data_IF_952977434595
#
_entry.id   IF_952977434595
#
_cell.length_a   1.000
_cell.length_b   1.000
_cell.length_c   1.000
_cell.angle_alpha   90.00
_cell.angle_beta   90.00
_cell.angle_gamma   90.00
#
_symmetry.space_group_name_H-M   'P 1'
#
loop_
_entity.id
_entity.type
_entity.pdbx_description
1 polymer ?
#
# COMPACT_ATOMS: atom_id res chain seq x y z
N UNK A 1 19.02 10.49 9.53
CA UNK A 1 18.97 9.03 9.60
C UNK A 1 17.46 8.97 8.85
N UNK A 2 17.55 8.04 8.37
CA UNK A 2 15.70 7.72 7.54
C UNK A 2 15.37 7.24 8.45
N UNK A 3 14.19 8.34 8.93
CA UNK A 3 13.10 7.54 9.92
C UNK A 3 12.48 5.99 9.46
N UNK A 4 13.39 5.04 10.18
CA UNK A 4 12.50 3.49 9.56
C UNK A 4 11.03 3.35 9.90
N UNK A 5 9.90 3.13 9.10
CA UNK A 5 8.63 2.94 9.73
C UNK A 5 8.65 1.84 10.70
N UNK A 6 7.80 2.42 11.73
CA UNK A 6 8.40 1.82 12.63
C UNK A 6 6.66 0.93 13.06
N UNK A 7 6.47 -0.70 13.15
CA UNK A 7 5.74 -1.14 13.02
C UNK A 7 5.24 -1.23 14.56
N UNK A 8 4.07 -1.27 15.50
CA UNK A 8 3.84 -1.81 16.60
C UNK A 8 2.60 -2.68 16.91
N UNK A 9 2.78 -3.97 17.61
CA UNK A 9 2.00 -4.81 17.46
C UNK A 9 1.65 -5.24 19.18
N UNK A 10 0.07 -5.28 19.35
CA UNK A 10 -0.17 -5.42 20.72
C UNK A 10 -1.66 -5.89 20.73
N UNK A 11 -2.17 -6.32 21.81
CA UNK A 11 -3.59 -7.16 21.95
C UNK A 11 -4.02 -6.50 23.15
N UNK A 12 -4.16 -5.83 24.05
CA UNK A 12 -4.81 -5.14 24.73
C UNK A 12 -4.93 -3.23 24.65
N UNK A 13 -5.84 -3.15 25.78
CA UNK A 13 -6.57 -2.00 25.65
C UNK A 13 -5.38 -0.65 25.73
N UNK A 14 -4.38 -1.52 26.90
CA UNK A 14 -3.20 -0.49 27.56
C UNK A 14 -2.71 -0.26 25.95
N UNK A 15 -2.70 -1.19 25.27
CA UNK A 15 -1.39 -0.89 24.02
C UNK A 15 -2.14 0.04 23.36
N UNK A 16 -3.52 0.44 23.18
CA UNK A 16 -4.12 1.35 22.08
C UNK A 16 -3.85 2.39 22.20
N UNK A 17 -3.25 3.55 22.83
CA UNK A 17 -2.15 4.59 22.67
C UNK A 17 -1.49 4.87 22.03
N UNK A 18 -0.53 2.98 22.28
CA UNK A 18 0.69 3.10 21.50
C UNK A 18 0.87 2.52 20.19
N UNK A 19 -0.46 1.74 20.02
CA UNK A 19 -0.87 1.68 18.44
C UNK A 19 -1.48 2.32 17.51
N UNK A 20 -1.80 3.81 18.17
CA UNK A 20 -2.47 4.33 17.53
C UNK A 20 -1.10 5.65 17.45
N UNK A 21 -0.57 5.43 18.02
CA UNK A 21 0.72 7.00 17.50
C UNK A 21 2.02 6.04 17.06
N UNK A 22 1.97 5.07 16.54
CA UNK A 22 3.13 4.09 15.35
C UNK A 22 2.70 4.55 14.16
N UNK A 23 3.27 4.39 13.33
CA UNK A 23 3.51 4.79 11.72
C UNK A 23 2.21 3.56 11.42
N UNK A 24 2.37 2.73 11.86
CA UNK A 24 1.65 1.15 12.06
C UNK A 24 1.20 0.70 12.77
N UNK A 25 -0.08 0.42 13.70
CA UNK A 25 -0.51 -0.24 14.50
C UNK A 25 -1.24 -1.39 14.19
N UNK A 26 -0.79 -2.65 14.61
CA UNK A 26 -0.94 -4.22 14.37
C UNK A 26 -1.88 -4.69 15.52
N UNK A 27 -3.02 -4.93 15.91
CA UNK A 27 -3.70 -5.59 16.81
C UNK A 27 -4.01 -6.80 16.62
N UNK A 28 -3.63 -8.05 17.80
CA UNK A 28 -3.51 -9.56 18.07
C UNK A 28 -5.08 -9.81 18.49
N UNK A 29 -6.17 -9.86 17.41
CA UNK A 29 -7.26 -10.23 17.66
C UNK A 29 -7.83 -11.54 17.77
N UNK A 30 -7.36 -12.70 18.67
CA UNK A 30 -7.91 -13.85 18.66
C UNK A 30 -9.22 -13.65 20.09
N UNK A 31 -9.86 -12.79 20.22
CA UNK A 31 -10.12 -12.87 21.16
C UNK A 31 -11.55 -11.57 21.62
N UNK A 32 -12.25 -11.18 20.21
CA UNK A 32 -13.28 -10.15 20.23
C UNK A 32 -12.64 -8.70 20.51
N UNK A 33 -13.76 -7.72 19.73
CA UNK A 33 -13.12 -6.44 19.45
C UNK A 33 -12.70 -6.00 20.93
N UNK A 34 -11.69 -5.60 21.11
CA UNK A 34 -10.64 -4.70 22.41
C UNK A 34 -10.53 -3.57 22.00
N UNK A 35 -9.91 -2.28 22.64
CA UNK A 35 -9.79 -1.59 22.11
C UNK A 35 -8.61 -0.74 21.38
N UNK A 36 -7.90 -2.07 21.53
CA UNK A 36 -6.28 -2.06 21.31
C UNK A 36 -6.97 -2.15 19.26
N UNK A 37 -8.36 -3.23 18.83
CA UNK A 37 -8.64 -3.62 17.36
C UNK A 37 -9.29 -2.05 17.34
N UNK A 38 -9.71 -1.12 17.22
CA UNK A 38 -10.15 0.06 17.24
C UNK A 38 -9.30 0.98 17.01
N UNK A 39 -7.93 0.83 17.69
CA UNK A 39 -7.18 2.22 17.69
C UNK A 39 -6.10 1.80 16.58
N UNK A 40 -5.95 0.24 16.19
CA UNK A 40 -5.33 -0.18 14.96
C UNK A 40 -5.35 0.09 13.57
N UNK A 41 -4.22 0.11 13.14
CA UNK A 41 -4.67 0.37 11.65
C UNK A 41 -4.58 -1.27 11.04
N UNK A 42 -4.26 -2.38 11.53
CA UNK A 42 -4.36 -3.59 10.93
C UNK A 42 -4.74 -4.78 12.65
N UNK A 43 -5.75 -5.59 12.31
CA UNK A 43 -6.47 -6.40 12.77
C UNK A 43 -5.57 -8.29 12.47
N UNK A 44 -4.95 -8.63 12.87
CA UNK A 44 -4.45 -10.05 12.91
C UNK A 44 -5.74 -11.01 13.55
N UNK A 45 -6.51 -11.81 13.22
CA UNK A 45 -7.77 -12.30 13.85
C UNK A 45 -7.01 -13.58 14.47
N UNK A 46 -6.14 -14.17 13.89
CA UNK A 46 -5.15 -15.59 14.44
C UNK A 46 -4.58 -14.93 15.31
N UNK A 47 -4.36 -16.04 16.48
CA UNK A 47 -3.70 -15.70 17.74
C UNK A 47 -2.16 -16.10 17.40
N UNK A 48 -1.32 -15.67 16.09
CA UNK A 48 0.05 -16.04 15.14
C UNK A 48 0.49 -14.89 15.15
N UNK A 49 1.84 -14.10 15.72
CA UNK A 49 2.48 -13.04 15.71
C UNK A 49 2.82 -13.65 13.96
N UNK A 50 3.28 -14.70 13.86
CA UNK A 50 4.00 -14.91 11.79
C UNK A 50 3.05 -14.22 10.97
N UNK A 51 1.60 -14.07 10.78
CA UNK A 51 0.77 -13.47 10.14
C UNK A 51 1.40 -11.94 9.98
N UNK A 52 2.30 -11.02 11.30
CA UNK A 52 2.10 -9.98 11.01
C UNK A 52 3.71 -9.75 10.03
N UNK A 53 4.18 -11.08 9.86
CA UNK A 53 5.51 -10.60 8.74
C UNK A 53 4.67 -11.10 7.30
N UNK A 54 3.66 -11.87 7.14
CA UNK A 54 3.27 -12.41 5.66
C UNK A 54 2.48 -10.85 5.33
N UNK A 55 1.89 -10.02 6.12
CA UNK A 55 1.04 -8.76 5.89
C UNK A 55 2.52 -8.13 5.70
N UNK A 56 3.14 -7.94 6.12
CA UNK A 56 4.08 -6.94 5.85
C UNK A 56 5.07 -7.43 4.04
N UNK A 57 5.31 -9.05 4.18
CA UNK A 57 5.71 -9.32 2.48
C UNK A 57 4.36 -8.96 1.95
N UNK A 58 3.25 -8.95 2.28
CA UNK A 58 1.89 -8.84 1.11
C UNK A 58 2.42 -7.59 0.49
N UNK A 59 2.23 -6.12 1.60
CA UNK A 59 1.85 -5.10 1.66
C UNK A 59 3.59 -4.85 0.69
N UNK A 60 4.72 -5.19 0.74
CA UNK A 60 5.71 -4.94 -0.21
C UNK A 60 5.54 -5.43 -1.30
N UNK A 61 5.35 -6.68 -1.88
CA UNK A 61 4.90 -7.09 -2.77
C UNK A 61 3.73 -6.30 -3.65
N UNK A 62 2.42 -5.91 -2.97
CA UNK A 62 1.76 -4.89 -3.45
C UNK A 62 2.13 -3.31 -3.98
N UNK A 63 3.35 -3.07 -3.06
CA UNK A 63 3.71 -1.69 -3.49
C UNK A 63 5.06 -1.91 -5.04
N UNK A 64 5.37 -2.83 -4.77
CA UNK A 64 6.33 -3.45 -5.93
C UNK A 64 5.50 -3.43 -7.28
N UNK A 65 3.92 -4.61 -7.51
CA UNK A 65 3.24 -4.27 -8.57
C UNK A 65 2.68 -3.19 -8.76
N UNK A 66 2.41 -1.88 -7.74
CA UNK A 66 1.62 -0.92 -8.10
C UNK A 66 3.03 0.10 -9.39
N UNK A 67 4.21 -0.05 -8.26
CA UNK A 67 5.29 0.89 -9.44
C UNK A 67 5.39 0.20 -10.39
N UNK A 68 5.49 -1.58 -11.03
CA UNK A 68 5.40 -1.39 -12.11
C UNK A 68 4.36 -1.42 -12.96
N UNK A 69 2.89 -1.14 -12.35
CA UNK A 69 2.06 -0.67 -13.42
C UNK A 69 2.19 0.43 -13.76
N UNK A 70 2.26 1.36 -12.73
CA UNK A 70 2.80 2.95 -12.81
C UNK A 70 3.73 3.06 -14.00
N UNK A 71 4.79 2.05 -14.00
CA UNK A 71 5.82 2.08 -14.89
C UNK A 71 5.22 1.66 -16.28
N UNK A 72 4.77 0.79 -16.56
CA UNK A 72 3.87 0.23 -18.05
C UNK A 72 3.44 1.55 -18.44
N UNK A 73 1.96 2.34 -17.55
CA UNK A 73 1.85 3.27 -18.12
C UNK A 73 2.55 4.50 -19.23
N UNK A 74 3.54 4.81 -18.16
CA UNK A 74 4.02 5.77 -18.51
C UNK A 74 4.91 5.42 -19.43
N UNK A 75 5.64 4.35 -19.59
CA UNK A 75 6.68 3.97 -20.81
C UNK A 75 5.01 3.39 -22.12
N UNK A 76 3.68 3.41 -22.00
CA UNK A 76 2.94 3.32 -22.66
C UNK A 76 2.85 4.57 -23.32
N UNK A 77 2.25 5.48 -22.28
CA UNK A 77 2.30 7.31 -22.31
C UNK A 77 3.33 7.60 -23.36
N UNK A 78 4.38 7.46 -22.88
CA UNK A 78 5.31 8.00 -23.48
C UNK A 78 5.79 7.57 -25.49
N UNK A 79 5.43 6.27 -24.96
CA UNK A 79 5.56 5.33 -26.45
C UNK A 79 5.05 6.24 -27.78
N UNK A 80 3.33 6.59 -27.27
CA UNK A 80 2.57 6.74 -27.67
C UNK A 80 2.34 8.14 -28.41
N UNK A 81 2.89 8.89 -27.54
CA UNK A 81 3.41 10.69 -27.57
C UNK A 81 4.30 10.68 -28.44
N UNK A 82 5.22 9.75 -28.45
CA UNK A 82 6.69 9.20 -29.69
C UNK A 82 5.78 9.21 -31.50
N UNK A 83 5.26 7.75 -30.64
CA UNK A 83 4.36 7.65 -32.47
C UNK A 83 3.81 8.88 -33.08
N UNK A 84 3.24 9.69 -31.99
CA UNK A 84 2.19 10.62 -32.88
C UNK A 84 2.88 12.24 -33.39
N UNK A 85 4.37 11.98 -32.75
CA UNK A 85 4.93 13.02 -32.96
C UNK A 85 6.00 12.86 -34.39
N UNK A 86 6.15 11.64 -34.60
CA UNK A 86 6.41 10.96 -36.15
C UNK A 86 5.49 11.08 -36.95
N UNK A 87 4.18 11.40 -37.22
CA UNK A 87 3.20 11.58 -38.07
C UNK A 87 2.37 10.38 -38.11
N UNK A 88 2.11 9.23 -37.80
CA UNK A 88 1.58 8.33 -37.74
C UNK A 88 0.18 8.71 -37.59
N UNK A 89 -0.47 9.41 -36.84
CA UNK A 89 -1.83 10.31 -36.84
C UNK A 89 -1.42 11.35 -37.88
N UNK A 90 -2.44 12.07 -38.32
CA UNK A 90 -2.28 13.31 -39.09
C UNK A 90 -2.94 14.55 -37.67
N UNK A 91 -1.94 15.09 -37.48
CA UNK A 91 -2.73 16.31 -36.49
C UNK A 91 -3.89 16.71 -36.37
N UNK A 92 -4.46 16.49 -38.34
CA UNK A 92 -5.60 17.19 -39.06
C UNK A 92 -6.61 16.66 -38.97
N UNK A 93 -6.43 15.23 -38.82
CA UNK A 93 -7.70 14.47 -38.69
C UNK A 93 -8.23 14.51 -37.18
N UNK A 94 -7.66 14.64 -35.74
CA UNK A 94 -8.30 14.07 -34.84
C UNK A 94 -8.73 16.34 -34.65
N UNK A 95 -7.91 17.09 -35.51
CA UNK A 95 -8.35 18.79 -35.45
C UNK A 95 -10.03 18.75 -36.12
N UNK A 96 -10.26 18.18 -36.82
CA UNK A 96 -11.35 18.11 -37.96
C UNK A 96 -12.70 17.31 -37.60
N UNK A 97 -12.63 16.44 -36.22
CA UNK A 97 -13.79 15.29 -35.95
C UNK A 97 -13.64 15.88 -34.53
#
# INVERSE_FOLDING_TARGET
IAERPVIMVGDGVNDAPVLASAEVGVAMGAKGATAASESADVVVLVDDIGRVADAVEIGRRTVAVALQSIWVGIAVSIGLMVVASFGVIPATLGALL
#
